data_IF_508590507834
#
_entry.id   IF_508590507834
#
_cell.length_a   1.000
_cell.length_b   1.000
_cell.length_c   1.000
_cell.angle_alpha   90.00
_cell.angle_beta   90.00
_cell.angle_gamma   90.00
#
_symmetry.space_group_name_H-M   'P 1'
#
loop_
_entity.id
_entity.type
_entity.pdbx_description
1 polymer ?
#
# COMPACT_ATOMS: atom_id res chain seq x y z
N UNK A 1 -17.66 25.51 -15.85
CA UNK A 1 -17.00 25.14 -14.61
C UNK A 1 -17.86 23.29 -14.64
N UNK A 2 -17.27 22.20 -14.81
CA UNK A 2 -17.75 21.20 -14.66
C UNK A 2 -18.81 20.65 -13.46
N UNK A 3 -19.86 20.33 -13.62
CA UNK A 3 -20.85 20.10 -12.43
C UNK A 3 -19.65 18.80 -11.81
N UNK A 4 -18.48 19.23 -11.03
CA UNK A 4 -17.81 18.03 -10.35
C UNK A 4 -18.63 17.57 -9.37
N UNK A 5 -19.01 15.78 -9.81
CA UNK A 5 -19.68 15.20 -8.85
C UNK A 5 -18.99 14.83 -7.88
N UNK A 6 -19.01 15.62 -6.19
CA UNK A 6 -18.23 15.30 -5.54
C UNK A 6 -17.80 14.25 -4.41
N UNK A 7 -19.12 13.63 -4.91
CA UNK A 7 -19.31 12.12 -4.45
C UNK A 7 -18.22 11.19 -5.16
N UNK A 8 -18.42 11.10 -6.37
CA UNK A 8 -17.31 10.80 -7.07
C UNK A 8 -15.74 10.70 -6.86
N UNK A 9 -15.41 11.94 -6.78
CA UNK A 9 -14.12 12.61 -6.35
C UNK A 9 -13.72 11.89 -5.45
N UNK A 10 -14.64 12.11 -4.11
CA UNK A 10 -14.41 11.37 -2.97
C UNK A 10 -14.02 9.89 -2.63
N UNK A 11 -15.06 9.05 -3.55
CA UNK A 11 -15.06 7.57 -3.74
C UNK A 11 -13.82 7.38 -4.66
N UNK A 12 -13.27 7.99 -5.59
CA UNK A 12 -12.27 7.83 -6.57
C UNK A 12 -10.78 7.77 -5.05
N UNK A 13 -10.56 9.06 -4.72
CA UNK A 13 -9.24 9.00 -3.87
C UNK A 13 -9.87 7.82 -3.12
N UNK A 14 -10.85 7.26 -2.13
CA UNK A 14 -11.06 6.39 -1.01
C UNK A 14 -10.21 5.10 -1.89
N UNK A 15 -10.85 5.00 -3.18
CA UNK A 15 -10.45 3.67 -4.12
C UNK A 15 -8.92 3.92 -4.00
N UNK A 16 -8.28 4.63 -4.89
CA UNK A 16 -6.80 5.37 -5.11
C UNK A 16 -6.05 4.75 -3.67
N UNK A 17 -6.51 5.05 -2.35
CA UNK A 17 -5.55 5.38 -1.69
C UNK A 17 -5.50 3.49 -1.02
N UNK A 18 -6.63 3.16 -0.98
CA UNK A 18 -6.91 1.35 -0.91
C UNK A 18 -6.09 0.85 -2.01
N UNK A 19 -6.06 1.13 -3.57
CA UNK A 19 -5.21 0.62 -3.88
C UNK A 19 -3.84 0.41 -3.99
N UNK A 20 -3.52 1.40 -3.39
CA UNK A 20 -1.92 2.14 -3.29
C UNK A 20 -1.63 0.85 -2.28
N UNK A 21 -2.28 0.95 -1.39
CA UNK A 21 -1.65 0.05 0.16
C UNK A 21 -2.08 -1.57 -0.52
N UNK A 22 -2.91 -1.80 -1.01
CA UNK A 22 -2.39 -2.92 -1.59
C UNK A 22 -1.42 -3.15 -2.43
N UNK A 23 -0.91 -2.63 -3.49
CA UNK A 23 -0.04 -2.56 -4.16
C UNK A 23 1.58 -2.54 -3.46
N UNK A 24 1.69 -1.79 -1.98
CA UNK A 24 2.49 -1.96 -1.51
C UNK A 24 2.25 -3.62 -0.92
N UNK A 25 1.55 -3.91 -0.25
CA UNK A 25 1.35 -5.68 -0.20
C UNK A 25 1.85 -6.45 -1.56
N UNK A 26 2.06 -6.55 -2.42
CA UNK A 26 2.30 -6.67 -3.90
C UNK A 26 3.61 -7.00 -3.93
N UNK A 27 4.35 -5.26 -4.02
CA UNK A 27 5.76 -5.03 -4.02
C UNK A 27 6.19 -6.09 -2.78
N UNK A 28 5.69 -5.77 -1.91
CA UNK A 28 6.99 -6.90 -0.28
C UNK A 28 7.02 -8.31 -0.87
N UNK A 29 5.42 -8.84 -1.08
CA UNK A 29 5.56 -10.36 -1.61
C UNK A 29 6.24 -10.54 -3.10
N UNK A 30 6.32 -9.65 -3.65
CA UNK A 30 7.28 -10.03 -5.02
C UNK A 30 8.86 -10.16 -4.04
N UNK A 31 8.95 -9.00 -3.77
CA UNK A 31 10.60 -8.59 -3.39
C UNK A 31 10.98 -9.85 -2.32
N UNK A 32 9.62 -10.57 -1.91
CA UNK A 32 10.40 -11.68 -0.78
C UNK A 32 11.21 -13.35 -2.00
N UNK A 33 11.11 -13.07 -2.83
CA UNK A 33 11.44 -13.70 -3.92
C UNK A 33 12.83 -13.39 -4.08
N UNK A 34 13.49 -12.72 -4.35
CA UNK A 34 14.55 -11.87 -4.28
C UNK A 34 14.86 -11.99 -3.42
N UNK A 35 14.77 -11.30 -2.04
CA UNK A 35 15.27 -11.09 -1.29
C UNK A 35 15.78 -12.76 -0.44
N UNK A 36 14.67 -14.15 -0.49
CA UNK A 36 14.96 -15.36 -0.34
C UNK A 36 16.61 -15.87 -1.47
N UNK A 37 16.22 -15.60 -2.62
CA UNK A 37 17.36 -16.32 -3.21
C UNK A 37 18.56 -15.35 -3.27
N UNK A 38 18.53 -13.99 -2.64
CA UNK A 38 19.83 -13.41 -2.46
C UNK A 38 20.60 -13.47 -0.87
N UNK A 39 19.92 -14.36 -0.02
CA UNK A 39 20.30 -14.59 0.96
C UNK A 39 20.61 -16.25 1.04
N UNK A 40 20.27 -16.67 0.40
CA UNK A 40 20.18 -17.94 0.48
C UNK A 40 21.88 -18.32 -0.41
N UNK A 41 21.96 -17.46 -1.19
CA UNK A 41 22.96 -18.13 -1.92
C UNK A 41 24.52 -18.12 -1.50
N UNK A 42 25.11 -17.31 -1.00
CA UNK A 42 26.09 -17.74 0.08
C UNK A 42 26.37 -19.32 0.73
N UNK A 43 25.41 -19.41 1.50
CA UNK A 43 25.36 -21.10 1.94
C UNK A 43 25.25 -22.02 0.57
N UNK A 44 24.70 -21.81 0.18
CA UNK A 44 23.96 -22.76 -1.44
C UNK A 44 25.24 -22.97 -2.40
N UNK A 45 26.27 -21.52 -2.71
CA UNK A 45 27.24 -22.00 -3.19
C UNK A 45 28.81 -22.47 -1.99
N UNK A 46 28.35 -22.52 -0.98
CA UNK A 46 29.25 -23.09 -0.13
C UNK A 46 28.98 -24.94 0.06
N UNK A 47 27.76 -24.97 0.16
CA UNK A 47 27.70 -26.41 0.20
C UNK A 47 27.73 -27.19 -1.32
N UNK A 48 27.23 -26.15 -1.96
CA UNK A 48 27.29 -26.86 -3.63
C UNK A 48 28.56 -26.13 -4.33
N UNK A 49 29.97 -26.39 -4.24
CA UNK A 49 30.44 -25.29 -5.15
C UNK A 49 30.71 -25.90 -6.33
N UNK A 50 30.32 -26.92 -7.06
CA UNK A 50 30.54 -27.40 -8.33
C UNK A 50 28.86 -27.60 -8.67
N UNK A 51 28.00 -26.27 -8.41
CA UNK A 51 26.22 -26.87 -8.82
C UNK A 51 26.02 -26.58 -10.31
N UNK A 52 25.05 -27.55 -11.20
CA UNK A 52 24.82 -27.24 -12.68
C UNK A 52 23.58 -27.34 -12.18
N UNK A 53 22.65 -26.45 -12.77
CA UNK A 53 20.96 -25.96 -12.72
C UNK A 53 20.24 -27.23 -13.32
N UNK A 54 19.80 -28.35 -12.74
CA UNK A 54 18.71 -29.38 -13.17
C UNK A 54 19.71 -30.71 -13.49
N UNK A 55 20.80 -30.63 -13.11
CA UNK A 55 21.60 -31.47 -13.22
C UNK A 55 21.89 -32.02 -12.11
N UNK A 56 22.81 -31.28 -11.03
CA UNK A 56 23.09 -31.50 -9.55
C UNK A 56 21.99 -31.31 -8.44
N UNK A 57 21.05 -30.96 -8.92
CA UNK A 57 19.79 -30.25 -8.06
C UNK A 57 19.32 -28.30 -8.95
N UNK A 58 17.77 -28.35 -7.84
CA UNK A 58 17.64 -26.88 -8.11
C UNK A 58 18.48 -25.54 -7.82
N UNK A 59 18.03 -25.08 -9.03
CA UNK A 59 19.09 -23.73 -8.57
C UNK A 59 18.62 -23.09 -7.44
N UNK A 60 19.24 -22.31 -7.24
CA UNK A 60 18.80 -20.60 -6.28
C UNK A 60 17.40 -20.32 -6.33
N UNK A 61 17.41 -19.65 -7.70
CA UNK A 61 16.17 -19.01 -7.89
C UNK A 61 15.24 -20.09 -8.22
N UNK A 62 15.29 -21.25 -8.44
CA UNK A 62 14.35 -22.49 -8.71
C UNK A 62 13.80 -22.88 -6.99
N UNK A 63 14.71 -22.76 -6.09
CA UNK A 63 14.57 -22.31 -4.48
C UNK A 63 13.70 -21.55 -3.89
N UNK A 64 13.91 -20.38 -4.58
CA UNK A 64 13.58 -19.26 -4.10
C UNK A 64 11.91 -19.34 -4.99
N UNK A 65 12.11 -19.76 -5.83
CA UNK A 65 10.43 -19.75 -6.64
C UNK A 65 9.30 -20.68 -5.36
N UNK A 66 10.13 -22.19 -5.39
CA UNK A 66 9.58 -22.98 -4.59
C UNK A 66 9.03 -22.41 -3.26
N UNK A 67 9.99 -21.85 -2.43
CA UNK A 67 9.79 -21.38 -1.32
C UNK A 67 8.49 -20.38 -1.51
N UNK A 68 8.66 -19.53 -2.33
CA UNK A 68 7.22 -18.62 -2.59
C UNK A 68 6.51 -19.04 -2.43
N UNK A 69 6.03 -20.33 -3.35
CA UNK A 69 4.56 -20.74 -4.08
C UNK A 69 3.98 -21.76 -2.63
N UNK A 70 5.23 -22.26 -1.79
CA UNK A 70 5.08 -22.85 -0.40
C UNK A 70 5.21 -24.45 -0.75
N UNK A 71 5.93 -24.54 -1.87
CA UNK A 71 6.35 -26.13 -2.03
C UNK A 71 7.07 -26.55 -1.05
N UNK A 72 6.78 -27.62 -0.53
CA UNK A 72 7.60 -27.94 0.88
C UNK A 72 9.16 -28.48 0.89
N UNK A 73 9.12 -28.98 0.12
CA UNK A 73 10.94 -29.65 -0.35
C UNK A 73 11.53 -28.35 -0.80
N UNK A 74 11.27 -26.95 -1.45
CA UNK A 74 11.64 -26.19 -1.65
C UNK A 74 11.91 -25.03 -0.02
N UNK A 75 11.06 -25.11 0.79
CA UNK A 75 10.72 -24.90 2.00
C UNK A 75 11.58 -25.07 2.99
N UNK A 76 11.81 -25.94 2.82
CA UNK A 76 13.16 -27.20 4.06
C UNK A 76 14.29 -26.89 3.51
N UNK A 77 14.74 -26.67 1.89
CA UNK A 77 15.87 -26.46 1.66
C UNK A 77 16.32 -24.91 1.86
N UNK A 78 15.18 -24.23 1.70
CA UNK A 78 15.58 -22.81 1.96
C UNK A 78 16.00 -22.86 3.32
N UNK A 79 14.41 -23.25 4.35
CA UNK A 79 15.03 -22.90 5.47
C UNK A 79 16.40 -23.29 6.09
N UNK A 80 16.94 -24.40 5.52
CA UNK A 80 17.87 -24.59 6.10
C UNK A 80 19.26 -23.90 6.00
N UNK A 81 19.17 -23.46 4.08
CA UNK A 81 20.46 -22.96 4.01
C UNK A 81 20.18 -21.18 4.87
N UNK A 82 19.09 -20.59 5.00
CA UNK A 82 18.62 -19.62 6.16
C UNK A 82 20.09 -20.31 7.58
N UNK A 83 19.04 -20.86 8.03
CA UNK A 83 19.95 -21.44 9.27
C UNK A 83 21.34 -21.65 9.67
N UNK A 84 22.03 -22.01 8.76
CA UNK A 84 23.26 -22.01 8.27
C UNK A 84 24.29 -20.83 8.19
N UNK A 85 23.43 -19.62 8.07
CA UNK A 85 23.57 -18.22 8.07
C UNK A 85 23.04 -17.66 9.41
N UNK A 86 22.38 -18.50 10.28
CA UNK A 86 21.65 -17.60 11.50
C UNK A 86 20.46 -16.83 10.75
N UNK A 87 19.70 -17.22 10.08
CA UNK A 87 18.88 -16.61 9.11
C UNK A 87 17.25 -17.10 9.57
N UNK A 88 16.33 -16.06 9.40
CA UNK A 88 15.01 -16.87 9.59
C UNK A 88 14.38 -16.76 8.73
N UNK A 89 12.74 -17.34 8.11
CA UNK A 89 11.95 -16.35 7.28
C UNK A 89 11.69 -14.82 7.50
N UNK A 90 11.80 -14.07 8.46
CA UNK A 90 11.36 -12.92 9.16
C UNK A 90 12.43 -12.11 8.50
N UNK A 91 13.88 -12.82 8.86
CA UNK A 91 14.84 -11.88 7.73
C UNK A 91 14.82 -11.74 6.27
N UNK A 92 14.40 -12.33 5.78
CA UNK A 92 14.01 -12.21 4.31
C UNK A 92 12.88 -11.34 3.88
N UNK A 93 11.57 -11.50 4.89
CA UNK A 93 10.72 -10.14 5.38
C UNK A 93 11.12 -8.84 5.42
N UNK A 94 12.08 -8.44 5.99
CA UNK A 94 12.71 -7.79 6.67
C UNK A 94 14.31 -7.03 5.10
N UNK A 95 14.70 -8.26 4.48
CA UNK A 95 15.56 -8.15 3.49
C UNK A 95 14.87 -7.55 2.76
N UNK A 96 13.90 -8.15 1.90
CA UNK A 96 12.52 -7.96 0.97
C UNK A 96 12.11 -6.34 1.19
N UNK A 97 11.89 -5.90 2.67
CA UNK A 97 11.79 -4.33 2.66
C UNK A 97 12.99 -3.61 2.38
N UNK A 98 14.15 -4.12 2.80
CA UNK A 98 15.27 -2.76 2.59
C UNK A 98 15.34 -2.68 1.33
N UNK A 99 15.37 -3.93 0.34
CA UNK A 99 15.48 -4.25 -1.36
C UNK A 99 14.56 -3.04 -1.78
N UNK A 100 13.28 -2.88 -0.88
CA UNK A 100 12.35 -2.32 -1.77
C UNK A 100 12.23 -0.98 -1.13
N UNK A 101 12.51 -0.23 -0.28
CA UNK A 101 11.95 0.70 1.17
C UNK A 101 11.83 1.82 0.00
N UNK A 102 12.41 2.36 -1.15
CA UNK A 102 11.75 3.24 -1.81
C UNK A 102 10.99 3.35 -2.81
N UNK A 103 10.86 2.12 -3.27
CA UNK A 103 9.49 1.74 -3.90
C UNK A 103 8.05 1.79 -2.78
N UNK A 104 8.42 1.00 -1.60
CA UNK A 104 7.18 1.54 -0.98
C UNK A 104 6.85 2.47 -0.01
N UNK A 105 8.04 3.39 0.04
CA UNK A 105 8.00 4.75 0.46
C UNK A 105 6.80 5.66 -0.40
N UNK A 106 7.40 5.57 -1.76
CA UNK A 106 6.84 6.34 -3.22
C UNK A 106 5.18 5.84 -2.83
N UNK A 107 5.04 4.92 -2.87
CA UNK A 107 3.69 4.13 -2.87
C UNK A 107 2.50 4.54 -1.46
N UNK A 108 3.89 4.66 0.09
CA UNK A 108 2.69 5.13 1.00
C UNK A 108 2.44 6.72 0.88
N UNK A 109 3.42 7.45 0.40
CA UNK A 109 3.54 8.98 0.15
C UNK A 109 2.34 9.38 -1.07
N UNK A 110 2.08 8.52 -1.81
CA UNK A 110 1.00 8.77 -3.05
C UNK A 110 -0.24 8.13 -1.98
N UNK A 111 -0.14 7.69 -1.15
CA UNK A 111 -1.45 6.30 -0.40
C UNK A 111 -2.21 7.88 0.68
N UNK A 112 -0.83 8.73 1.43
CA UNK A 112 -0.92 9.52 2.03
C UNK A 112 -1.54 10.71 1.74
N UNK A 113 -1.13 10.91 0.36
CA UNK A 113 -1.61 12.65 -0.25
C UNK A 113 -2.79 12.33 -0.98
N UNK A 114 -3.19 11.16 -1.39
CA UNK A 114 -5.28 10.72 -1.43
C UNK A 114 -6.15 11.19 -0.95
N UNK A 115 -5.60 10.52 0.73
CA UNK A 115 -6.50 11.17 1.96
C UNK A 115 -6.13 12.60 2.26
N UNK A 116 -5.21 13.26 2.11
CA UNK A 116 -5.16 14.45 2.41
C UNK A 116 -5.99 15.30 1.46
N UNK A 117 -5.98 15.03 0.06
CA UNK A 117 -6.73 15.55 -0.71
C UNK A 117 -8.53 15.23 -0.55
N UNK A 118 -8.51 14.29 -0.26
CA UNK A 118 -10.34 13.84 0.05
C UNK A 118 -10.52 14.44 1.47
N UNK A 119 -9.68 14.58 2.19
CA UNK A 119 -9.98 15.59 3.57
C UNK A 119 -10.09 16.97 3.60
N UNK A 120 -9.40 17.35 2.78
CA UNK A 120 -9.50 18.83 2.39
C UNK A 120 -10.22 18.98 1.35
N UNK A 121 -11.07 18.40 0.32
CA UNK A 121 -12.46 18.56 -0.41
C UNK A 121 -13.77 17.86 0.70
N UNK A 122 -13.73 17.54 1.31
CA UNK A 122 -14.69 16.87 2.91
C UNK A 122 -15.12 18.27 3.62
N UNK A 123 -13.82 18.93 3.96
CA UNK A 123 -13.35 20.69 4.42
C UNK A 123 -14.52 21.58 3.41
N UNK A 124 -13.89 21.63 2.33
CA UNK A 124 -14.40 22.55 1.44
C UNK A 124 -16.04 22.11 1.36
N UNK A 125 -16.25 21.14 1.32
CA UNK A 125 -17.77 20.90 1.38
C UNK A 125 -18.94 21.34 2.58
N UNK A 126 -17.82 21.39 3.69
CA UNK A 126 -18.22 21.25 5.33
C UNK A 126 -18.65 22.91 5.16
N UNK A 127 -17.74 23.75 5.07
CA UNK A 127 -17.32 25.32 4.79
C UNK A 127 -18.82 25.80 3.64
N UNK A 128 -19.08 24.87 2.46
CA UNK A 128 -19.70 25.51 1.75
C UNK A 128 -21.26 24.85 2.23
N UNK A 129 -21.58 24.13 3.12
CA UNK A 129 -22.51 23.51 3.64
C UNK A 129 -22.97 24.59 5.32
N UNK A 130 -21.86 25.25 5.74
CA UNK A 130 -22.23 25.95 6.72
C UNK A 130 -22.30 27.28 6.36
N UNK A 131 -21.43 27.98 4.87
CA UNK A 131 -22.13 29.37 4.80
C UNK A 131 -23.24 29.19 4.24
N UNK A 132 -23.61 28.48 3.49
CA UNK A 132 -25.27 28.19 2.71
C UNK A 132 -26.72 28.11 4.12
N UNK A 133 -25.88 27.08 5.27
CA UNK A 133 -26.52 27.11 6.05
C UNK A 133 -26.89 28.60 6.68
N UNK A 134 -25.68 29.48 6.96
CA UNK A 134 -25.94 31.15 7.56
C UNK A 134 -26.68 31.78 6.76
N UNK A 135 -26.56 31.75 5.14
CA UNK A 135 -27.18 33.09 4.42
C UNK A 135 -28.67 32.51 4.24
N UNK A 136 -28.85 31.04 4.31
CA UNK A 136 -30.88 30.72 4.92
C UNK A 136 -30.85 31.38 5.98
N UNK A 137 -30.44 30.96 7.19
CA UNK A 137 -30.79 31.62 8.61
C UNK A 137 -30.96 33.04 8.53
N UNK A 138 -30.06 33.78 7.61
CA UNK A 138 -29.95 35.51 7.88
C UNK A 138 -31.27 35.60 6.83
N UNK A 139 -31.53 35.32 5.85
CA UNK A 139 -32.70 35.75 4.59
C UNK A 139 -33.83 35.01 5.48
N UNK A 140 -34.03 34.29 5.88
CA UNK A 140 -35.34 34.05 6.83
C UNK A 140 -35.51 34.91 8.05
N UNK A 141 -34.57 35.17 8.98
CA UNK A 141 -34.25 36.32 9.46
C UNK A 141 -35.60 37.95 9.32
N UNK A 142 -34.68 38.28 8.40
CA UNK A 142 -34.97 39.41 7.17
C UNK A 142 -36.23 39.10 6.97
N UNK A 143 -36.64 37.83 6.30
CA UNK A 143 -38.14 38.00 6.05
C UNK A 143 -39.25 38.03 7.02
N UNK A 144 -39.08 37.23 8.16
CA UNK A 144 -39.61 37.43 9.05
C UNK A 144 -39.95 38.41 9.87
N UNK A 145 -39.01 39.31 9.95
CA UNK A 145 -38.77 41.04 10.23
C UNK A 145 -39.68 42.20 9.43
N UNK A 146 -39.91 42.04 8.14
CA UNK A 146 -40.60 42.45 7.04
C UNK A 146 -42.17 41.95 7.53
N UNK A 147 -42.64 41.13 8.28
CA UNK A 147 -43.81 40.48 8.14
C UNK A 147 -44.82 41.30 9.34
N UNK A 148 -43.64 41.51 10.58
CA UNK A 148 -43.69 41.89 12.00
C UNK A 148 -43.83 43.72 11.73
N UNK A 149 -43.42 44.32 10.96
CA UNK A 149 -43.27 45.31 10.57
C UNK A 149 -44.85 46.07 9.83
N UNK A 150 -45.04 45.12 8.89
CA UNK A 150 -46.57 45.81 8.32
C UNK A 150 -47.71 45.35 9.26
N UNK A 151 -47.55 44.28 10.20
CA UNK A 151 -49.39 44.31 10.77
C UNK A 151 -49.18 45.04 12.22
N UNK A 152 -48.57 46.44 12.29
CA UNK A 152 -49.28 47.05 13.01
C UNK A 152 -49.52 48.75 12.77
#
# INVERSE_FOLDING_TARGET
MRPTNWVKDVIDLIWEAKRLRRWRGQILVQARLEAAAELIRPAFKHANPIHFDGVTGPSVDALATGWSIGETSSQDQVNRYLQKRDLTSEDVTAHAFLLNLPSIERVDRLASLADQRRDSLLREIERKRANLAQQLRTVTADVLNVEHIETR
#
